data_IF_228690554194
#
_entry.id   IF_228690554194
#
_cell.length_a   1.000
_cell.length_b   1.000
_cell.length_c   1.000
_cell.angle_alpha   90.00
_cell.angle_beta   90.00
_cell.angle_gamma   90.00
#
_symmetry.space_group_name_H-M   'P 1'
#
loop_
_entity.id
_entity.type
_entity.pdbx_description
1 polymer ?
#
# COMPACT_ATOMS: atom_id res chain seq x y z
N UNK A 1 -20.80 -18.51 21.49
CA UNK A 1 -19.20 -17.94 21.00
C UNK A 1 -18.58 -19.24 21.45
N UNK A 2 -17.44 -19.54 21.08
CA UNK A 2 -16.24 -20.54 21.87
C UNK A 2 -15.57 -19.10 22.58
N UNK A 3 -15.20 -19.53 23.42
CA UNK A 3 -14.31 -18.53 24.41
C UNK A 3 -12.84 -19.60 24.49
N UNK A 4 -11.89 -18.47 23.87
CA UNK A 4 -10.79 -19.00 23.49
C UNK A 4 -9.83 -18.07 24.93
N UNK A 5 -9.00 -18.84 25.82
CA UNK A 5 -8.05 -18.04 26.39
C UNK A 5 -6.17 -18.08 25.73
N UNK A 6 -5.85 -16.80 26.16
CA UNK A 6 -4.83 -17.25 25.39
C UNK A 6 -3.62 -16.31 26.67
N UNK A 7 -2.51 -17.33 27.01
CA UNK A 7 -1.72 -16.63 28.06
C UNK A 7 -0.69 -15.30 27.16
N UNK A 8 -0.03 -14.43 27.88
CA UNK A 8 0.44 -13.37 27.29
C UNK A 8 1.39 -13.14 28.85
N UNK A 9 2.32 -12.38 28.08
CA UNK A 9 3.67 -11.94 29.16
C UNK A 9 2.77 -10.61 29.57
N UNK A 10 3.06 -10.08 30.98
CA UNK A 10 2.77 -8.95 31.75
C UNK A 10 3.41 -7.64 30.64
N UNK A 11 4.10 -7.78 30.18
CA UNK A 11 4.30 -6.37 29.59
C UNK A 11 3.65 -6.34 28.59
N UNK A 12 3.19 -7.58 27.63
CA UNK A 12 2.07 -7.47 26.22
C UNK A 12 0.53 -7.44 27.11
N UNK A 13 0.15 -7.69 28.29
CA UNK A 13 -0.74 -7.18 28.50
C UNK A 13 -1.14 -6.02 28.82
N UNK A 14 0.23 -5.25 29.19
CA UNK A 14 0.08 -3.74 29.57
C UNK A 14 0.06 -2.84 28.44
N UNK A 15 0.84 -3.46 27.90
CA UNK A 15 1.02 -2.72 25.92
C UNK A 15 -0.44 -2.63 25.59
N UNK A 16 -1.06 -3.89 25.75
CA UNK A 16 -2.88 -4.20 25.18
C UNK A 16 -3.66 -3.35 25.54
N UNK A 17 -3.73 -2.88 27.04
CA UNK A 17 -4.33 -2.26 27.55
C UNK A 17 -4.36 -0.49 27.90
N UNK A 18 -3.00 -0.19 27.21
CA UNK A 18 -2.80 1.25 26.43
C UNK A 18 -3.20 1.35 25.45
N UNK A 19 -3.59 0.37 24.24
CA UNK A 19 -4.03 0.41 23.23
C UNK A 19 -5.30 0.71 23.38
N UNK A 20 -5.75 -0.29 24.28
CA UNK A 20 -7.56 0.00 24.42
C UNK A 20 -7.95 1.47 25.43
N UNK A 21 -6.91 2.18 25.85
CA UNK A 21 -6.77 3.38 26.58
C UNK A 21 -7.10 4.27 25.21
N UNK A 22 -6.27 4.35 24.43
CA UNK A 22 -6.25 5.35 23.29
C UNK A 22 -7.06 5.12 22.27
N UNK A 23 -7.79 3.72 21.54
CA UNK A 23 -8.53 4.02 21.10
C UNK A 23 -10.13 4.45 21.63
N UNK A 24 -9.76 3.60 22.81
CA UNK A 24 -11.24 4.67 23.61
C UNK A 24 -11.22 6.10 23.24
N UNK A 25 -10.25 6.74 23.90
CA UNK A 25 -10.01 7.91 23.77
C UNK A 25 -10.66 8.49 22.00
N UNK A 26 -9.73 7.54 21.34
CA UNK A 26 -10.55 8.15 19.77
C UNK A 26 -11.45 7.72 19.13
N UNK A 27 -12.50 6.76 20.13
CA UNK A 27 -13.60 6.38 18.97
C UNK A 27 -14.59 6.76 20.07
N UNK A 28 -14.47 7.59 21.07
CA UNK A 28 -14.83 8.32 22.47
C UNK A 28 -16.23 7.29 22.71
N UNK A 29 -16.11 6.13 22.72
CA UNK A 29 -16.74 5.32 23.21
C UNK A 29 -15.61 4.07 23.83
N UNK A 30 -16.47 3.16 25.32
CA UNK A 30 -15.58 2.06 25.35
C UNK A 30 -15.35 1.22 24.50
N UNK A 31 -14.06 0.77 24.43
CA UNK A 31 -13.09 -0.39 24.23
C UNK A 31 -12.73 -1.82 24.75
N UNK A 32 -13.34 -2.69 24.32
CA UNK A 32 -12.69 -4.20 25.16
C UNK A 32 -11.38 -4.66 24.48
N UNK A 33 -10.27 -5.69 25.17
CA UNK A 33 -10.10 -5.36 24.39
C UNK A 33 -9.40 -6.92 23.53
N UNK A 34 -10.82 -7.57 23.35
CA UNK A 34 -11.31 -8.35 22.06
C UNK A 34 -11.38 -7.67 20.85
N UNK A 35 -11.94 -6.34 20.92
CA UNK A 35 -12.06 -5.29 20.22
C UNK A 35 -10.46 -4.85 19.62
N UNK A 36 -9.92 -4.32 21.21
CA UNK A 36 -8.72 -4.14 20.33
C UNK A 36 -7.94 -4.80 19.54
N UNK A 37 -7.97 -5.95 20.01
CA UNK A 37 -7.17 -7.22 19.41
C UNK A 37 -7.40 -7.53 17.63
N UNK A 38 -8.93 -7.16 17.50
CA UNK A 38 -9.46 -7.65 16.52
C UNK A 38 -8.93 -6.20 15.30
N UNK A 39 -8.93 -5.07 16.04
CA UNK A 39 -7.97 -3.62 15.28
C UNK A 39 -6.70 -3.99 14.69
N UNK A 40 -5.56 -4.60 15.97
CA UNK A 40 -4.46 -4.59 15.59
C UNK A 40 -4.53 -5.77 14.33
N UNK A 41 -5.47 -6.83 14.51
CA UNK A 41 -4.84 -7.64 13.69
C UNK A 41 -5.63 -6.97 11.74
N UNK A 42 -6.52 -6.24 11.97
CA UNK A 42 -7.06 -5.32 10.87
C UNK A 42 -5.78 -4.59 10.20
N UNK A 43 -5.11 -3.91 11.19
CA UNK A 43 -4.71 -2.85 10.56
C UNK A 43 -3.08 -3.33 10.13
N UNK A 44 -2.59 -4.51 10.64
CA UNK A 44 -1.43 -5.16 10.30
C UNK A 44 -1.39 -5.85 9.06
N UNK A 45 -2.81 -6.04 8.31
CA UNK A 45 -2.83 -6.30 7.23
C UNK A 45 -2.83 -5.40 5.91
N UNK A 46 -3.60 -4.28 6.33
CA UNK A 46 -3.02 -3.05 6.11
C UNK A 46 -1.91 -2.72 6.08
N UNK A 47 -1.64 -2.08 6.57
CA UNK A 47 0.43 -2.20 6.78
C UNK A 47 0.91 -3.07 5.57
N UNK A 48 1.03 -4.21 5.75
CA UNK A 48 1.71 -5.23 5.13
C UNK A 48 0.96 -4.94 3.32
N UNK A 49 -0.37 -4.63 3.16
CA UNK A 49 -0.75 -4.50 1.57
C UNK A 49 -0.03 -2.69 1.64
N UNK A 50 0.23 -1.88 2.18
CA UNK A 50 0.40 -0.26 1.56
C UNK A 50 2.11 -0.52 1.27
N UNK A 51 3.44 -1.33 2.44
CA UNK A 51 4.43 -1.66 1.85
C UNK A 51 4.33 -2.06 0.88
N UNK A 52 3.40 -3.64 0.38
CA UNK A 52 3.56 -4.15 -0.99
C UNK A 52 3.01 -3.24 -2.09
N UNK A 53 2.17 -2.03 -2.06
CA UNK A 53 1.99 -1.41 -3.07
C UNK A 53 3.24 -0.35 -2.87
N UNK A 54 3.67 0.49 -2.10
CA UNK A 54 4.95 1.16 -1.93
C UNK A 54 6.15 0.24 -3.01
N UNK A 55 6.43 -1.16 -2.59
CA UNK A 55 7.40 -1.47 -2.97
C UNK A 55 7.19 -1.60 -4.78
N UNK A 56 5.98 -2.27 -5.03
CA UNK A 56 5.64 -2.32 -6.30
C UNK A 56 5.30 -1.35 -7.23
N UNK A 57 4.89 0.01 -6.74
CA UNK A 57 5.04 1.45 -7.17
C UNK A 57 6.70 1.82 -7.30
N UNK A 58 7.70 1.64 -7.12
CA UNK A 58 9.08 1.50 -7.24
C UNK A 58 9.25 0.99 -7.81
N UNK A 59 9.18 -0.13 -7.89
CA UNK A 59 9.62 -1.49 -9.08
C UNK A 59 8.90 -0.88 -10.61
N UNK A 60 7.80 -0.54 -10.90
CA UNK A 60 6.99 0.06 -11.87
C UNK A 60 7.83 1.21 -11.96
N UNK A 61 8.29 1.97 -11.02
CA UNK A 61 8.63 3.27 -11.77
C UNK A 61 10.34 3.02 -12.21
N UNK A 62 11.14 2.45 -11.85
CA UNK A 62 12.46 1.53 -12.15
C UNK A 62 11.88 1.12 -13.65
N UNK A 63 11.01 0.80 -13.79
CA UNK A 63 10.82 -0.08 -15.33
C UNK A 63 10.74 1.19 -16.34
N UNK A 64 9.80 2.04 -16.01
CA UNK A 64 9.77 3.58 -17.07
C UNK A 64 10.80 4.16 -17.07
N UNK A 65 11.85 3.99 -16.05
CA UNK A 65 12.82 4.96 -16.29
C UNK A 65 13.53 4.09 -17.81
N UNK A 66 13.80 2.80 -17.18
CA UNK A 66 14.70 1.84 -18.31
C UNK A 66 14.00 1.93 -19.49
N UNK A 67 12.82 2.07 -20.13
CA UNK A 67 12.34 1.75 -20.53
C UNK A 67 12.61 3.57 -21.82
N UNK A 68 12.10 4.60 -20.87
CA UNK A 68 12.65 5.97 -21.62
C UNK A 68 14.05 6.12 -21.95
N UNK A 69 15.23 5.50 -21.47
CA UNK A 69 16.38 5.62 -21.24
C UNK A 69 17.00 4.62 -22.39
N UNK A 70 15.84 3.77 -23.00
CA UNK A 70 16.23 2.68 -24.53
C UNK A 70 16.12 3.65 -25.47
N UNK A 71 16.91 3.97 -26.53
CA UNK A 71 17.42 4.43 -27.38
C UNK A 71 16.92 3.40 -28.28
N UNK A 72 15.55 3.36 -29.18
CA UNK A 72 14.95 2.58 -30.46
C UNK A 72 16.35 2.96 -31.37
N UNK A 73 16.58 1.70 -31.56
CA UNK A 73 17.51 1.83 -33.32
C UNK A 73 16.69 1.34 -34.59
N UNK A 74 16.25 2.29 -35.24
CA UNK A 74 15.18 2.10 -36.24
C UNK A 74 14.67 3.38 -36.42
N UNK A 75 14.32 4.48 -35.57
CA UNK A 75 13.61 5.20 -36.06
C UNK A 75 14.50 6.50 -36.55
N UNK A 76 14.24 6.67 -37.87
CA UNK A 76 15.19 7.83 -38.45
C UNK A 76 14.14 9.14 -38.05
N UNK A 77 14.85 10.56 -38.53
CA UNK A 77 14.10 11.47 -38.47
C UNK A 77 12.87 11.99 -38.89
N UNK A 78 13.12 11.10 -40.00
CA UNK A 78 11.88 11.24 -40.93
C UNK A 78 10.63 10.40 -40.47
N UNK A 79 10.75 9.61 -39.26
CA UNK A 79 9.50 9.08 -39.01
C UNK A 79 8.90 9.77 -37.83
N UNK A 80 9.68 10.85 -36.71
CA UNK A 80 9.14 11.79 -36.24
C UNK A 80 8.59 13.10 -36.82
N UNK A 81 8.19 13.48 -38.01
CA UNK A 81 7.24 13.72 -38.88
C UNK A 81 6.43 14.04 -38.18
N UNK A 82 5.21 14.89 -38.23
CA UNK A 82 4.00 14.86 -38.13
C UNK A 82 3.45 15.06 -39.56
N UNK A 83 2.44 13.82 -39.77
CA UNK A 83 1.67 13.52 -41.05
C UNK A 83 1.11 15.10 -41.41
N UNK A 84 1.56 15.09 -42.39
CA UNK A 84 0.93 16.31 -43.07
C UNK A 84 -0.48 16.05 -43.12
N UNK A 85 -1.61 16.43 -43.24
CA UNK A 85 -3.13 16.48 -43.21
C UNK A 85 -3.43 16.46 -44.98
N UNK A 86 -2.36 16.83 -45.45
CA UNK A 86 -2.18 16.74 -47.00
C UNK A 86 -1.69 15.66 -47.54
N UNK A 87 -0.96 14.88 -46.73
CA UNK A 87 -0.50 13.11 -47.50
C UNK A 87 -1.62 12.30 -47.49
N UNK A 88 -2.87 12.34 -46.82
CA UNK A 88 -3.34 11.23 -46.64
C UNK A 88 -4.78 11.16 -47.34
N UNK A 89 -4.51 12.46 -47.89
CA UNK A 89 -6.08 12.67 -49.15
C UNK A 89 -5.21 13.13 -50.37
N UNK A 90 -5.19 12.05 -51.22
CA UNK A 90 -4.99 11.85 -52.87
C UNK A 90 -5.66 13.11 -53.52
#
# INVERSE_FOLDING_TARGET
MKNTTIKVSKTTAKRLHRIVGELTKNLGRRVTLEEAIVYLLENSKTAQRIEGLESKMIDDRKKILSLMQKKFYGIHSDDLKEYDYNDIGG
#
